data_IF_193739675081
#
_entry.id   IF_193739675081
#
_cell.length_a   1.000
_cell.length_b   1.000
_cell.length_c   1.000
_cell.angle_alpha   90.00
_cell.angle_beta   90.00
_cell.angle_gamma   90.00
#
_symmetry.space_group_name_H-M   'P 1'
#
loop_
_entity.id
_entity.type
_entity.pdbx_description
1 polymer ?
#
# COMPACT_ATOMS: atom_id res chain seq x y z
N UNK A 1 -10.39 -12.88 11.05
CA UNK A 1 -9.03 -11.03 10.74
C UNK A 1 -9.28 -10.40 9.63
N UNK A 2 -9.64 -9.00 10.13
CA UNK A 2 -9.89 -8.34 9.26
C UNK A 2 -8.95 -7.66 8.17
N UNK A 3 -9.48 -7.54 6.98
CA UNK A 3 -8.66 -7.58 5.53
C UNK A 3 -9.15 -6.04 4.91
N UNK A 4 -8.45 -5.02 4.53
CA UNK A 4 -8.34 -4.02 3.67
C UNK A 4 -7.76 -4.55 2.58
N UNK A 5 -9.14 -3.80 1.77
CA UNK A 5 -8.32 -3.88 0.76
C UNK A 5 -8.40 -2.29 0.30
N UNK A 6 -7.44 -1.62 -0.25
CA UNK A 6 -7.03 -0.38 -0.93
C UNK A 6 -6.39 -0.24 -1.66
N UNK A 7 -6.53 1.50 -2.37
CA UNK A 7 -6.21 2.14 -3.36
C UNK A 7 -4.60 3.38 -2.78
N UNK A 8 -3.62 3.56 -3.23
CA UNK A 8 -2.66 4.42 -3.35
C UNK A 8 -2.49 5.20 -4.61
N UNK A 9 -2.68 6.52 -4.33
CA UNK A 9 -2.20 7.48 -5.07
C UNK A 9 -0.90 8.08 -5.51
N UNK A 10 0.06 7.33 -6.33
CA UNK A 10 1.52 7.32 -5.63
C UNK A 10 1.75 8.73 -6.30
N UNK A 11 3.38 9.05 -6.19
CA UNK A 11 3.67 10.51 -6.65
C UNK A 11 3.46 10.51 -8.06
N UNK A 12 3.96 10.01 -9.45
CA UNK A 12 3.74 9.67 -10.35
C UNK A 12 2.44 9.76 -11.02
N UNK A 13 1.46 9.55 -10.21
CA UNK A 13 -0.23 9.57 -10.84
C UNK A 13 -0.68 7.83 -10.88
N UNK A 14 0.56 7.28 -10.93
CA UNK A 14 0.19 5.71 -10.69
C UNK A 14 -0.70 5.39 -9.91
N UNK A 15 -1.83 4.47 -9.94
CA UNK A 15 -2.33 3.66 -8.73
C UNK A 15 -1.95 2.70 -8.59
N UNK A 16 -1.76 2.41 -7.60
CA UNK A 16 -1.46 1.06 -6.50
C UNK A 16 -2.29 -0.02 -5.51
N UNK A 17 -2.72 -0.75 -6.17
CA UNK A 17 -3.44 -1.83 -5.26
C UNK A 17 -3.17 -2.51 -4.08
N UNK A 18 -3.90 -2.72 -3.21
CA UNK A 18 -2.93 -3.96 -2.19
C UNK A 18 -4.09 -4.49 -1.39
N UNK A 19 -3.68 -5.45 -0.65
CA UNK A 19 -4.24 -5.66 0.71
C UNK A 19 -3.45 -5.71 1.93
N UNK A 20 -4.09 -5.57 2.91
CA UNK A 20 -3.58 -5.72 4.24
C UNK A 20 -4.19 -6.17 5.16
N UNK A 21 -3.64 -6.57 6.26
CA UNK A 21 -4.64 -6.67 7.83
C UNK A 21 -4.43 -5.18 8.55
N UNK A 22 -3.21 -4.87 8.47
CA UNK A 22 -2.56 -3.71 8.98
C UNK A 22 -2.17 -2.41 7.84
N UNK A 23 -2.73 -1.16 7.51
CA UNK A 23 -2.71 -0.35 6.87
C UNK A 23 -0.99 0.57 6.88
N UNK A 24 -1.17 1.18 8.18
CA UNK A 24 0.39 1.46 8.19
C UNK A 24 1.54 1.26 8.27
N UNK A 25 1.37 -0.46 8.72
CA UNK A 25 2.44 -1.04 8.20
C UNK A 25 2.85 -1.39 6.86
N UNK A 26 2.28 -1.47 6.22
CA UNK A 26 1.92 -1.62 4.60
C UNK A 26 2.20 0.19 3.70
N UNK A 27 1.58 0.81 4.23
CA UNK A 27 2.11 2.57 3.71
C UNK A 27 3.81 2.67 4.04
N UNK A 28 4.18 2.16 5.14
CA UNK A 28 5.28 2.68 5.68
C UNK A 28 6.53 1.76 4.60
N UNK A 29 6.18 0.54 4.81
CA UNK A 29 6.91 -0.41 3.53
C UNK A 29 6.87 -0.24 2.41
N UNK A 30 5.78 0.62 1.71
CA UNK A 30 5.75 1.20 0.30
C UNK A 30 6.51 2.08 0.27
N UNK A 31 6.31 3.17 1.04
CA UNK A 31 7.38 4.50 0.97
C UNK A 31 8.65 4.54 1.11
N UNK A 32 8.83 2.57 1.61
CA UNK A 32 10.41 2.55 1.73
C UNK A 32 10.84 1.67 0.37
N UNK A 33 9.68 1.63 -0.36
CA UNK A 33 10.23 0.79 -2.02
C UNK A 33 10.36 -0.62 -1.60
N UNK A 34 9.67 -1.41 0.06
CA UNK A 34 9.28 -2.74 0.00
C UNK A 34 7.85 -3.11 -0.52
N UNK A 35 7.66 -4.13 -1.10
CA UNK A 35 6.37 -4.71 -1.51
C UNK A 35 5.41 -4.49 -2.64
N UNK A 36 6.23 -3.42 -3.66
CA UNK A 36 5.67 -2.89 -4.59
C UNK A 36 6.53 -1.71 -5.12
N UNK A 37 6.21 -1.82 -6.18
CA UNK A 37 6.86 -0.47 -7.73
C UNK A 37 6.44 0.96 -7.37
#
# INVERSE_FOLDING_TARGET
MLYYVYILECSNKALYTGITTNLERRFSEHKRGKGGH
#
